data_IF_429964799533
#
_entry.id   IF_429964799533
#
_cell.length_a   1.000
_cell.length_b   1.000
_cell.length_c   1.000
_cell.angle_alpha   90.00
_cell.angle_beta   90.00
_cell.angle_gamma   90.00
#
_symmetry.space_group_name_H-M   'P 1'
#
loop_
_entity.id
_entity.type
_entity.pdbx_description
1 polymer ?
#
# COMPACT_ATOMS: atom_id res chain seq x y z
N UNK A 1 -4.41 17.33 -13.70
CA UNK A 1 -4.16 16.87 -13.53
C UNK A 1 -4.65 16.60 -11.86
N UNK A 2 -3.79 17.43 -10.87
CA UNK A 2 -3.71 17.41 -9.76
C UNK A 2 -5.77 18.55 -9.38
N UNK A 3 -5.85 19.10 -10.22
CA UNK A 3 -6.82 19.70 -10.42
C UNK A 3 -8.80 18.47 -10.52
N UNK A 4 -8.05 17.71 -10.86
CA UNK A 4 -9.26 16.65 -11.00
C UNK A 4 -9.49 15.99 -9.54
N UNK A 5 -8.14 15.26 -9.12
CA UNK A 5 -7.76 14.82 -7.73
C UNK A 5 -8.51 15.59 -6.44
N UNK A 6 -8.46 17.28 -6.45
CA UNK A 6 -8.68 18.12 -5.68
C UNK A 6 -10.75 17.95 -5.83
N UNK A 7 -10.82 18.31 -7.14
CA UNK A 7 -12.42 18.13 -7.01
C UNK A 7 -12.86 16.55 -6.89
N UNK A 8 -12.41 15.81 -7.10
CA UNK A 8 -12.73 14.08 -6.56
C UNK A 8 -12.74 14.56 -4.98
N UNK A 9 -11.83 14.68 -3.92
CA UNK A 9 -11.63 15.18 -2.70
C UNK A 9 -12.60 15.88 -2.58
N UNK A 10 -13.50 17.17 -2.73
CA UNK A 10 -14.50 17.69 -2.24
C UNK A 10 -15.77 16.71 -2.92
N UNK A 11 -15.82 16.19 -3.86
CA UNK A 11 -17.13 15.27 -4.26
C UNK A 11 -17.30 14.21 -3.09
N UNK A 12 -16.08 13.23 -2.90
CA UNK A 12 -16.50 12.73 -2.48
C UNK A 12 -16.84 12.89 -0.52
N UNK A 13 -16.13 14.06 -0.41
CA UNK A 13 -16.79 14.88 1.35
C UNK A 13 -17.92 15.13 1.35
N UNK A 14 -18.75 15.50 0.05
CA UNK A 14 -20.27 15.80 0.05
C UNK A 14 -21.46 14.95 0.67
N UNK A 15 -21.01 13.94 0.78
CA UNK A 15 -21.74 12.56 0.92
C UNK A 15 -22.63 12.23 -0.20
N UNK A 16 -23.01 12.90 -1.34
CA UNK A 16 -24.06 12.80 -2.70
C UNK A 16 -23.55 11.21 -2.86
N UNK A 17 -22.70 10.48 -3.17
CA UNK A 17 -22.73 9.41 -3.49
C UNK A 17 -23.62 8.33 -2.40
N UNK A 18 -24.61 8.43 -2.70
CA UNK A 18 -25.44 7.15 -2.23
C UNK A 18 -25.42 6.02 -3.12
N UNK A 19 -23.81 5.71 -4.20
CA UNK A 19 -23.81 4.72 -5.00
C UNK A 19 -22.37 4.35 -4.90
N UNK A 20 -22.30 2.87 -5.34
CA UNK A 20 -20.34 2.32 -5.36
C UNK A 20 -20.06 3.17 -6.97
N UNK A 21 -19.69 4.01 -6.76
CA UNK A 21 -18.42 4.90 -7.55
C UNK A 21 -17.44 4.94 -7.32
N UNK A 22 -16.96 3.92 -8.50
CA UNK A 22 -15.27 3.79 -8.73
C UNK A 22 -14.35 4.98 -9.52
N UNK A 23 -13.68 5.59 -8.95
CA UNK A 23 -13.07 6.42 -10.13
C UNK A 23 -11.33 6.08 -9.86
N UNK A 24 -10.44 5.78 -10.85
CA UNK A 24 -9.42 5.56 -11.41
C UNK A 24 -8.62 7.22 -12.05
N UNK A 25 -7.67 7.73 -11.13
CA UNK A 25 -6.67 8.65 -11.67
C UNK A 25 -5.31 8.02 -11.77
N UNK A 26 -4.92 8.56 -13.09
CA UNK A 26 -3.14 8.13 -13.21
C UNK A 26 -2.58 9.83 -13.51
N UNK A 27 -1.43 9.47 -12.83
CA UNK A 27 -0.41 10.56 -12.96
C UNK A 27 0.84 10.06 -13.38
N UNK A 28 1.03 10.95 -14.13
CA UNK A 28 1.99 10.51 -15.18
C UNK A 28 3.02 11.73 -14.69
N UNK A 29 2.72 13.11 -14.57
CA UNK A 29 3.49 13.87 -14.04
C UNK A 29 4.51 13.48 -12.82
N UNK A 30 6.13 13.62 -13.22
CA UNK A 30 7.00 13.23 -12.35
C UNK A 30 6.89 14.34 -10.75
N UNK A 31 6.81 15.74 -10.82
CA UNK A 31 6.67 16.80 -10.16
C UNK A 31 5.16 16.52 -9.51
N UNK A 32 3.98 15.92 -10.25
CA UNK A 32 2.70 15.72 -9.41
C UNK A 32 2.83 14.78 -8.89
N UNK A 33 3.88 13.95 -8.75
CA UNK A 33 3.55 12.13 -7.80
C UNK A 33 4.37 12.48 -7.20
N UNK A 34 5.86 13.47 -6.91
CA UNK A 34 6.53 13.67 -5.68
C UNK A 34 5.52 14.54 -4.85
N UNK A 35 5.05 15.78 -5.49
CA UNK A 35 3.91 16.04 -4.70
C UNK A 35 2.86 15.20 -3.43
N UNK A 36 2.41 14.61 -4.53
CA UNK A 36 1.16 13.65 -4.01
C UNK A 36 1.35 13.23 -2.62
N UNK A 37 2.66 12.48 -2.80
CA UNK A 37 3.26 11.90 -1.13
C UNK A 37 3.84 13.14 -0.18
N UNK A 38 4.33 14.11 -1.14
CA UNK A 38 4.56 15.06 -0.14
C UNK A 38 3.67 15.94 0.42
N UNK A 39 2.21 15.77 -0.09
CA UNK A 39 1.38 16.82 0.35
C UNK A 39 0.72 15.87 1.52
N UNK A 40 0.92 14.59 1.54
CA UNK A 40 0.52 13.51 2.69
C UNK A 40 1.32 13.83 3.78
N UNK A 41 2.59 14.24 4.02
CA UNK A 41 3.65 14.85 4.74
C UNK A 41 2.85 15.85 5.54
N UNK A 42 2.89 16.82 4.44
CA UNK A 42 2.42 18.13 4.82
C UNK A 42 0.78 18.82 5.37
N UNK A 43 -0.23 17.84 4.71
CA UNK A 43 -1.16 17.98 5.87
C UNK A 43 -2.19 16.89 6.35
N UNK A 44 -2.79 17.28 7.49
CA UNK A 44 -3.31 16.15 8.15
C UNK A 44 -4.93 15.06 6.95
N UNK A 45 -3.80 14.36 5.82
CA UNK A 45 -4.51 13.14 5.36
C UNK A 45 -5.56 12.23 5.62
N UNK A 46 -5.24 12.28 7.22
CA UNK A 46 -6.08 10.97 7.61
C UNK A 46 -7.26 11.29 7.65
N UNK A 47 -8.16 12.49 7.88
CA UNK A 47 -9.51 12.40 7.80
C UNK A 47 -10.49 12.60 5.71
N UNK A 48 -9.02 12.87 5.41
CA UNK A 48 -9.54 13.29 4.25
C UNK A 48 -8.88 12.35 2.96
N UNK A 49 -8.31 10.84 3.48
CA UNK A 49 -8.23 10.00 2.28
C UNK A 49 -8.88 9.14 2.85
N UNK A 50 -9.78 8.45 3.08
CA UNK A 50 -10.09 7.65 3.65
C UNK A 50 -11.23 6.86 2.19
N UNK A 51 -11.11 7.58 1.55
CA UNK A 51 -12.19 7.59 0.14
C UNK A 51 -10.97 6.59 -0.67
N UNK A 52 -9.64 6.86 -0.38
CA UNK A 52 -8.51 6.58 -1.48
C UNK A 52 -7.94 4.81 -0.82
N UNK A 53 -8.87 3.75 -1.53
CA UNK A 53 -8.24 2.70 -1.27
C UNK A 53 -7.54 1.75 -1.88
N UNK A 54 -7.23 2.23 -3.00
CA UNK A 54 -5.77 1.58 -3.89
C UNK A 54 -4.60 2.71 -4.46
N UNK A 55 -3.66 2.22 -4.11
CA UNK A 55 -2.72 2.79 -4.23
C UNK A 55 -1.74 2.02 -5.29
N UNK A 56 -1.22 2.59 -6.57
CA UNK A 56 0.01 2.15 -7.39
C UNK A 56 0.89 3.01 -7.55
N UNK A 57 2.16 2.53 -6.96
CA UNK A 57 2.98 3.50 -7.16
C UNK A 57 3.92 2.66 -8.21
N UNK A 58 4.17 3.04 -9.29
CA UNK A 58 5.33 3.05 -10.27
C UNK A 58 6.62 3.89 -10.79
N UNK A 59 7.88 2.88 -10.72
CA UNK A 59 8.99 3.46 -10.97
C UNK A 59 9.50 5.11 -10.58
N UNK A 60 9.20 5.22 -9.50
CA UNK A 60 9.58 6.65 -9.15
C UNK A 60 10.49 6.62 -8.40
N UNK A 61 11.32 7.41 -8.42
CA UNK A 61 12.66 7.06 -6.87
C UNK A 61 12.29 7.98 -6.11
N UNK A 62 11.20 7.29 -5.49
CA UNK A 62 10.71 7.69 -3.90
C UNK A 62 11.78 7.80 -3.32
N UNK A 63 12.26 8.90 -2.36
CA UNK A 63 13.44 8.64 -1.39
C UNK A 63 12.47 8.20 -0.37
N UNK A 64 13.27 7.61 1.01
CA UNK A 64 12.14 7.08 2.09
C UNK A 64 11.62 7.98 2.87
N UNK A 65 11.96 9.45 2.88
CA UNK A 65 10.99 9.64 3.57
C UNK A 65 9.52 10.33 2.74
N UNK A 66 9.22 9.84 1.47
CA UNK A 66 8.27 10.10 0.87
C UNK A 66 7.28 8.77 0.67
N UNK A 67 7.91 7.41 0.69
CA UNK A 67 7.60 6.58 0.76
C UNK A 67 6.73 6.59 2.64
N UNK A 68 7.69 6.89 3.61
CA UNK A 68 6.98 6.79 4.88
C UNK A 68 6.02 7.88 5.16
N UNK A 69 5.87 9.01 3.65
CA UNK A 69 4.40 9.10 3.71
C UNK A 69 3.49 8.44 3.42
N UNK A 70 3.48 7.43 3.27
CA UNK A 70 2.19 6.41 3.14
C UNK A 70 1.82 5.97 4.23
N UNK A 71 1.92 6.45 5.63
CA UNK A 71 1.76 5.72 6.42
C UNK A 71 0.78 6.85 7.07
N UNK A 72 0.87 8.25 6.36
CA UNK A 72 -0.02 9.01 6.83
C UNK A 72 -1.49 9.28 5.93
N UNK A 73 -1.76 8.28 4.96
CA UNK A 73 -2.78 8.05 4.08
C UNK A 73 -3.54 7.06 4.90
N UNK A 74 -4.67 7.44 5.46
CA UNK A 74 -6.04 6.65 6.23
C UNK A 74 -7.00 5.88 5.02
N UNK A 75 -7.62 4.58 5.16
CA UNK A 75 -8.31 4.23 3.99
C UNK A 75 -7.76 3.21 3.00
N UNK A 76 -6.25 3.46 3.08
CA UNK A 76 -5.36 2.65 2.33
C UNK A 76 -5.83 0.80 2.39
N UNK A 77 -6.54 0.32 1.98
CA UNK A 77 -6.75 -1.24 1.48
C UNK A 77 -5.21 -2.23 0.56
N UNK A 78 -5.60 -1.22 -0.65
CA UNK A 78 -4.73 -2.24 -1.41
C UNK A 78 -3.33 -1.27 -2.14
N UNK A 79 -2.17 -1.68 -1.54
CA UNK A 79 -0.97 -1.11 -2.34
C UNK A 79 0.00 -1.82 -3.08
N UNK A 80 0.04 -1.34 -4.49
CA UNK A 80 1.01 -2.07 -5.37
C UNK A 80 1.87 -1.09 -5.49
N UNK A 81 3.32 -1.47 -5.43
CA UNK A 81 4.52 -1.03 -5.46
C UNK A 81 5.47 -1.77 -6.68
N UNK A 82 5.43 -0.95 -7.50
CA UNK A 82 6.23 -1.61 -8.76
C UNK A 82 7.55 -0.70 -8.91
N UNK A 83 8.58 -1.60 -9.19
CA UNK A 83 9.72 -1.10 -9.37
C UNK A 83 10.14 -1.74 -11.08
N UNK A 84 10.46 -1.31 -12.12
CA UNK A 84 10.70 -1.19 -13.58
C UNK A 84 12.16 -1.74 -13.56
N UNK A 85 13.17 -0.99 -12.22
CA UNK A 85 14.29 -0.91 -12.74
C UNK A 85 15.03 -2.90 -12.99
N UNK A 86 15.66 -2.91 -14.42
CA UNK A 86 16.25 -4.31 -14.13
C UNK A 86 17.06 -4.93 -12.98
N UNK A 87 16.50 -5.82 -12.86
CA UNK A 87 17.43 -6.36 -11.48
C UNK A 87 18.97 -6.92 -11.64
N UNK A 88 19.80 -6.43 -13.40
CA UNK A 88 21.02 -6.20 -12.94
C UNK A 88 21.79 -5.65 -12.85
N UNK A 89 20.85 -4.00 -12.30
CA UNK A 89 21.08 -3.00 -11.26
C UNK A 89 21.23 -2.82 -9.66
N UNK A 90 22.59 -2.67 -9.81
CA UNK A 90 22.25 -2.99 -7.90
C UNK A 90 22.15 -1.72 -7.05
N UNK A 91 21.40 -0.65 -7.71
CA UNK A 91 20.97 0.41 -7.22
C UNK A 91 19.62 -0.07 -6.13
N UNK A 92 19.62 0.62 -5.04
CA UNK A 92 18.90 0.75 -4.21
C UNK A 92 17.82 0.43 -4.70
N UNK A 93 16.69 -0.11 -4.23
CA UNK A 93 15.52 -0.67 -5.55
C UNK A 93 14.20 0.59 -4.49
N UNK A 94 13.39 1.38 -4.49
CA UNK A 94 12.94 2.69 -4.13
C UNK A 94 11.96 1.68 -3.18
N UNK A 95 12.01 0.38 -3.21
CA UNK A 95 11.04 -0.22 -1.85
C UNK A 95 11.83 -0.98 -1.04
N UNK A 96 12.47 -1.41 -0.66
CA UNK A 96 13.01 -2.01 -0.03
C UNK A 96 12.59 -2.73 1.58
N UNK A 97 13.23 -3.90 2.07
CA UNK A 97 12.80 -4.67 3.45
C UNK A 97 12.96 -3.61 4.64
N UNK A 98 13.75 -2.41 4.30
CA UNK A 98 13.74 -1.55 5.81
C UNK A 98 12.67 -0.17 5.52
N UNK A 99 12.30 -0.02 4.43
CA UNK A 99 11.30 0.75 4.29
C UNK A 99 9.47 0.12 4.83
N UNK A 100 9.55 -1.42 4.06
CA UNK A 100 8.69 -2.19 5.00
C UNK A 100 8.47 -2.53 6.11
N UNK A 101 9.89 -2.57 7.11
CA UNK A 101 9.78 -2.46 8.44
C UNK A 101 9.69 -1.33 8.93
N UNK A 102 10.19 -0.41 8.60
CA UNK A 102 9.83 1.29 9.07
C UNK A 102 8.38 1.37 9.03
N UNK A 103 7.44 1.06 7.55
CA UNK A 103 6.05 1.19 7.59
C UNK A 103 5.04 0.38 8.91
N UNK A 104 5.62 -1.23 8.82
CA UNK A 104 5.34 -2.03 10.02
C UNK A 104 5.47 -1.33 11.57
N UNK A 105 6.30 -0.68 11.98
CA UNK A 105 6.55 -0.01 13.32
C UNK A 105 5.75 0.68 13.31
N UNK A 106 5.18 2.02 12.36
CA UNK A 106 4.50 2.98 12.43
C UNK A 106 3.06 2.16 12.90
N UNK A 107 2.64 0.97 11.66
CA UNK A 107 1.14 0.51 11.74
C UNK A 107 1.39 -0.15 13.53
N UNK A 108 2.38 -0.65 13.85
CA UNK A 108 2.48 -1.01 15.27
C UNK A 108 2.06 0.06 16.56
N UNK A 109 2.64 0.96 16.27
CA UNK A 109 3.07 2.09 17.37
C UNK A 109 2.01 3.04 17.26
N UNK A 110 1.32 3.78 15.80
CA UNK A 110 0.98 4.78 15.44
C UNK A 110 -1.04 4.20 14.84
N UNK A 111 -0.77 3.03 14.48
CA UNK A 111 -1.91 2.58 13.61
C UNK A 111 -1.96 2.68 11.95
N UNK A 112 -0.78 3.33 11.46
CA UNK A 112 -0.77 3.70 10.06
C UNK A 112 -1.26 2.31 9.13
N UNK A 113 -1.81 2.66 8.19
CA UNK A 113 -1.76 1.93 7.32
C UNK A 113 -2.93 0.38 8.12
N UNK A 114 -3.73 0.62 8.95
CA UNK A 114 -4.78 -0.30 9.82
C UNK A 114 -5.66 -0.86 8.97
N UNK A 115 -5.72 -0.62 8.02
CA UNK A 115 -7.09 -0.06 6.61
C UNK A 115 -6.49 -1.63 5.83
N UNK A 116 -5.31 -1.37 5.65
CA UNK A 116 -4.19 -2.64 4.47
C UNK A 116 -4.58 -3.69 4.53
N UNK A 117 -5.39 -4.29 3.11
CA UNK A 117 -5.74 -5.86 3.62
C UNK A 117 -4.74 -6.61 2.31
N UNK A 118 -3.80 -5.99 1.54
CA UNK A 118 -2.95 -6.55 0.50
C UNK A 118 -1.91 -5.42 -0.17
N UNK A 119 -1.12 -6.30 -0.19
CA UNK A 119 0.28 -5.77 -0.66
C UNK A 119 0.83 -6.20 -1.39
N UNK A 120 1.27 -5.49 -3.06
CA UNK A 120 1.79 -6.04 -3.99
C UNK A 120 2.69 -5.38 -4.13
N UNK A 121 4.18 -6.22 -4.08
CA UNK A 121 5.85 -5.62 -4.32
C UNK A 121 6.25 -6.61 -5.80
N UNK A 122 6.88 -5.48 -6.62
CA UNK A 122 7.39 -5.91 -8.16
C UNK A 122 8.89 -5.65 -7.72
N UNK A 123 10.01 -6.69 -7.85
CA UNK A 123 11.40 -6.98 -7.81
C UNK A 123 11.99 -6.15 -6.74
N UNK A 124 11.50 -6.14 -5.42
CA UNK A 124 12.30 -5.83 -4.31
C UNK A 124 13.35 -7.50 -3.85
N UNK A 125 14.86 -6.42 -4.18
CA UNK A 125 15.58 -7.98 -3.60
C UNK A 125 15.53 -7.97 -2.41
N UNK A 126 15.90 -6.86 -1.18
CA UNK A 126 15.73 -6.82 -0.19
C UNK A 126 14.70 -6.97 0.85
N UNK A 127 13.28 -7.75 0.23
CA UNK A 127 12.29 -7.87 1.18
C UNK A 127 12.39 -10.07 0.50
N UNK A 128 13.15 -10.45 1.86
CA UNK A 128 13.08 -11.91 2.43
C UNK A 128 12.22 -12.30 3.34
N UNK A 129 12.24 -13.89 3.29
CA UNK A 129 11.59 -14.42 4.68
C UNK A 129 11.43 -13.82 6.04
N UNK A 130 12.45 -12.42 6.36
CA UNK A 130 12.77 -12.15 8.02
C UNK A 130 10.99 -10.87 7.69
N UNK A 131 11.31 -10.58 6.19
CA UNK A 131 10.37 -9.63 5.90
C UNK A 131 8.77 -9.61 6.47
N UNK A 132 8.77 -10.70 6.48
CA UNK A 132 7.00 -11.70 6.55
C UNK A 132 6.84 -11.21 8.50
N UNK A 133 7.46 -11.35 9.24
CA UNK A 133 7.71 -11.08 10.50
C UNK A 133 7.07 -9.99 11.03
N UNK A 134 7.43 -8.90 10.00
CA UNK A 134 7.00 -7.46 10.27
C UNK A 134 5.56 -7.10 9.37
N UNK A 135 5.39 -7.61 8.63
CA UNK A 135 3.81 -8.09 7.68
C UNK A 135 2.89 -7.97 9.16
N UNK A 136 2.86 -8.92 10.07
CA UNK A 136 1.96 -8.69 11.04
C UNK A 136 1.68 -7.58 11.60
N UNK A 137 2.16 -6.71 11.98
CA UNK A 137 2.32 -5.44 12.27
C UNK A 137 0.74 -4.62 11.66
N UNK A 138 0.32 -5.24 10.26
CA UNK A 138 -0.25 -4.29 9.64
C UNK A 138 -1.71 -5.58 10.23
N UNK A 139 -2.89 -4.62 11.38
CA UNK A 139 -3.85 -5.42 11.41
C UNK A 139 -4.74 -6.37 10.19
N UNK A 140 -5.39 -5.32 9.60
CA UNK A 140 -6.16 -5.86 8.69
C UNK A 140 -5.28 -6.25 7.12
N UNK A 141 -3.76 -6.87 7.26
CA UNK A 141 -3.63 -7.20 6.08
C UNK A 141 -3.63 -9.01 6.42
N UNK A 142 -4.18 -9.28 4.91
CA UNK A 142 -4.45 -10.73 4.40
C UNK A 142 -4.06 -11.36 3.72
N UNK A 143 -3.19 -10.50 2.59
CA UNK A 143 -2.62 -10.72 1.08
C UNK A 143 -1.19 -10.26 0.95
N UNK A 144 -0.50 -11.31 1.09
CA UNK A 144 1.34 -10.23 0.60
C UNK A 144 1.79 -10.97 -0.76
N UNK A 145 2.04 -10.32 -1.83
CA UNK A 145 2.29 -10.73 -3.25
C UNK A 145 3.73 -10.39 -3.44
N UNK A 146 4.20 -10.74 -4.11
CA UNK A 146 5.82 -10.94 -4.11
C UNK A 146 6.36 -11.09 -5.43
N UNK A 147 6.47 -10.48 -6.41
CA UNK A 147 7.29 -10.73 -7.92
C UNK A 147 8.84 -10.15 -7.76
N UNK A 148 9.56 -11.15 -8.03
CA UNK A 148 11.28 -11.82 -8.45
C UNK A 148 11.78 -10.94 -7.12
N UNK A 149 11.22 -11.54 -6.45
CA UNK A 149 11.97 -10.97 -4.81
C UNK A 149 13.16 -12.06 -4.77
N UNK A 150 14.16 -11.88 -3.58
CA UNK A 150 14.72 -12.76 -3.30
C UNK A 150 14.73 -14.35 -2.16
N UNK A 151 13.43 -14.52 -2.91
CA UNK A 151 13.10 -15.78 -1.28
C UNK A 151 13.73 -16.97 -1.94
N UNK A 152 13.95 -18.29 -0.95
CA UNK A 152 14.01 -19.22 -1.46
C UNK A 152 13.14 -19.85 -2.36
N UNK A 153 13.67 -20.76 -2.97
CA UNK A 153 12.65 -22.06 -3.63
C UNK A 153 11.28 -22.64 -3.01
N UNK A 154 10.65 -22.72 -3.87
CA UNK A 154 8.85 -22.95 -2.74
C UNK A 154 8.89 -24.14 -2.16
N UNK A 155 9.59 -25.20 -2.00
CA UNK A 155 9.66 -26.34 -1.04
C UNK A 155 10.49 -25.91 0.44
N UNK A 156 11.72 -25.18 0.20
CA UNK A 156 12.52 -24.70 1.38
C UNK A 156 11.57 -23.66 2.04
N UNK A 157 11.09 -22.42 1.06
CA UNK A 157 10.07 -21.80 1.42
C UNK A 157 9.21 -22.20 2.44
N UNK A 158 8.07 -23.11 2.09
CA UNK A 158 7.23 -23.88 2.99
C UNK A 158 7.34 -24.51 3.80
N UNK A 159 8.88 -25.45 4.42
CA UNK A 159 9.08 -25.29 5.77
C UNK A 159 9.83 -24.36 6.93
N UNK A 160 9.97 -23.39 6.18
CA UNK A 160 10.83 -22.01 6.56
C UNK A 160 9.21 -20.88 7.50
N UNK A 161 8.22 -20.92 6.88
CA UNK A 161 7.35 -20.01 6.79
C UNK A 161 6.40 -20.18 8.22
N UNK A 162 6.91 -21.92 8.44
CA UNK A 162 5.90 -22.16 9.54
C UNK A 162 5.97 -21.24 10.78
N UNK A 163 4.80 -21.30 11.17
CA UNK A 163 5.27 -20.55 12.78
C UNK A 163 5.27 -18.65 12.88
N UNK A 164 5.83 -18.29 11.34
CA UNK A 164 5.83 -16.86 10.89
C UNK A 164 4.30 -15.83 10.93
N UNK A 165 3.13 -16.38 11.11
CA UNK A 165 1.20 -16.41 10.73
C UNK A 165 1.08 -16.28 9.39
N UNK A 166 1.63 -17.02 8.34
CA UNK A 166 1.68 -16.88 6.86
C UNK A 166 1.93 -17.97 6.53
N UNK A 167 1.26 -18.60 5.61
CA UNK A 167 1.04 -19.36 4.78
C UNK A 167 1.49 -19.18 3.25
N UNK A 168 2.07 -20.01 2.41
CA UNK A 168 1.84 -19.76 1.06
C UNK A 168 0.60 -19.89 0.15
N UNK A 169 0.16 -19.19 -0.60
CA UNK A 169 -1.35 -19.44 -1.43
C UNK A 169 -0.79 -20.82 -2.26
N UNK A 170 -1.70 -21.50 -2.07
CA UNK A 170 -1.96 -22.69 -1.99
C UNK A 170 -3.11 -23.03 -3.18
N UNK A 171 -3.18 -22.87 -4.56
CA UNK A 171 -3.87 -22.79 -6.07
C UNK A 171 -5.11 -22.68 -5.47
N UNK A 172 -5.81 -23.41 -4.58
CA UNK A 172 -7.50 -23.75 -4.03
C UNK A 172 -7.70 -22.68 -2.93
N UNK A 173 -7.06 -22.04 -2.40
CA UNK A 173 -7.10 -21.06 -1.41
C UNK A 173 -7.98 -19.43 -1.85
N UNK A 174 -8.77 -19.15 -1.18
CA UNK A 174 -8.78 -17.83 -1.19
C UNK A 174 -8.26 -16.80 -2.18
N UNK A 175 -6.85 -16.33 -1.84
CA UNK A 175 -6.22 -16.00 -2.94
C UNK A 175 -5.52 -16.65 -4.06
N UNK A 176 -6.49 -18.17 -4.13
CA UNK A 176 -5.96 -19.09 -5.46
C UNK A 176 -7.04 -18.13 -6.56
N UNK A 177 -7.09 -17.05 -6.55
CA UNK A 177 -7.59 -15.83 -7.79
C UNK A 177 -6.19 -15.31 -8.17
N UNK A 178 -4.89 -15.40 -7.38
CA UNK A 178 -4.07 -14.53 -7.46
C UNK A 178 -3.70 -15.70 -8.59
N UNK A 179 -3.28 -16.92 -8.49
CA UNK A 179 -2.56 -18.32 -8.87
C UNK A 179 -3.87 -18.09 -10.34
N UNK A 180 -5.14 -18.18 -10.22
CA UNK A 180 -5.99 -18.67 -11.18
C UNK A 180 -5.70 -17.03 -12.23
N UNK A 181 -5.84 -16.29 -11.83
CA UNK A 181 -5.81 -15.19 -13.03
C UNK A 181 -4.24 -15.11 -13.20
N UNK A 182 -3.16 -15.20 -12.86
CA UNK A 182 -1.64 -15.53 -12.96
C UNK A 182 -1.09 -17.02 -14.20
N UNK A 183 -2.52 -18.11 -14.00
CA UNK A 183 -2.26 -19.13 -14.60
C UNK A 183 -3.48 -19.52 -15.45
N UNK A 184 -4.55 -19.86 -15.49
CA UNK A 184 -6.08 -20.21 -15.55
C UNK A 184 -6.42 -19.48 -16.48
N UNK A 185 -6.34 -18.02 -17.00
CA UNK A 185 -7.10 -17.31 -17.83
C UNK A 185 -5.90 -17.27 -18.77
N UNK A 186 -6.39 -18.52 -20.05
CA UNK A 186 -6.37 -18.49 -21.07
C UNK A 186 -5.58 -19.85 -21.45
N UNK A 187 -6.81 -20.78 -22.07
CA UNK A 187 -7.12 -22.44 -22.73
C UNK A 187 -6.74 -21.77 -24.01
N UNK A 188 -6.83 -20.79 -24.39
CA UNK A 188 -7.44 -20.28 -25.78
C UNK A 188 -6.81 -18.93 -26.35
N UNK A 189 -5.48 -18.01 -25.76
CA UNK A 189 -5.47 -16.74 -26.02
C UNK A 189 -3.75 -16.60 -26.06
N UNK A 190 -3.39 -16.14 -27.23
CA UNK A 190 -1.69 -16.43 -27.26
C UNK A 190 -0.87 -15.26 -26.80
N UNK A 191 -1.49 -14.36 -25.79
CA UNK A 191 -0.37 -13.65 -24.94
C UNK A 191 -0.88 -13.25 -23.60
N UNK A 192 -0.21 -13.80 -22.54
CA UNK A 192 0.28 -13.98 -21.14
C UNK A 192 0.00 -12.83 -20.69
N UNK A 193 -1.12 -12.20 -19.72
CA UNK A 193 -1.01 -11.03 -19.29
C UNK A 193 0.30 -10.79 -18.51
N UNK A 194 0.76 -9.30 -18.30
CA UNK A 194 1.69 -8.76 -17.78
C UNK A 194 1.11 -8.81 -15.76
N UNK A 195 2.34 -8.73 -15.73
CA UNK A 195 2.60 -8.53 -13.47
C UNK A 195 1.30 -7.68 -13.28
N UNK A 196 1.55 -6.58 -14.05
CA UNK A 196 0.60 -5.41 -13.84
C UNK A 196 -0.95 -4.77 -13.62
N UNK A 197 -1.17 -6.17 -15.17
CA UNK A 197 -2.53 -6.73 -15.57
C UNK A 197 -3.36 -7.51 -14.92
N UNK A 198 -2.45 -8.78 -14.17
CA UNK A 198 -2.81 -9.72 -13.33
C UNK A 198 -3.19 -9.01 -12.48
N UNK A 199 -2.63 -7.78 -11.02
CA UNK A 199 -2.62 -7.33 -10.18
C UNK A 199 -3.88 -6.34 -10.14
N UNK A 200 -4.20 -5.48 -11.21
CA UNK A 200 -5.59 -4.89 -11.95
C UNK A 200 -6.40 -5.70 -11.60
N UNK A 201 -7.01 -7.10 -12.25
CA UNK A 201 -7.66 -7.97 -12.36
C UNK A 201 -7.73 -8.47 -11.04
N UNK A 202 -7.13 -8.79 -10.21
CA UNK A 202 -7.25 -9.23 -9.20
C UNK A 202 -7.59 -8.13 -8.01
N UNK A 203 -7.75 -6.87 -7.93
CA UNK A 203 -8.45 -5.31 -7.71
C UNK A 203 -9.40 -5.21 -8.14
N UNK A 204 -9.59 -5.37 -9.32
CA UNK A 204 -11.05 -5.25 -9.32
C UNK A 204 -12.00 -6.52 -9.35
N UNK A 205 -11.21 -7.69 -9.64
CA UNK A 205 -12.21 -8.67 -8.54
C UNK A 205 -12.61 -8.60 -7.15
N UNK A 206 -11.58 -8.50 -6.60
CA UNK A 206 -11.84 -8.48 -5.16
C UNK A 206 -12.80 -7.55 -4.63
N UNK A 207 -12.90 -6.54 -5.35
CA UNK A 207 -13.72 -5.03 -5.12
C UNK A 207 -14.91 -5.85 -5.57
N UNK A 208 -15.57 -6.40 -6.59
CA UNK A 208 -16.75 -6.84 -6.82
C UNK A 208 -17.19 -7.84 -5.68
N UNK A 209 -16.23 -8.25 -5.01
CA UNK A 209 -16.58 -9.54 -3.97
C UNK A 209 -16.73 -8.69 -2.64
N UNK A 210 -15.92 -7.08 -1.92
CA UNK A 210 -16.86 -6.49 -1.13
C UNK A 210 -17.89 -5.93 -1.06
N UNK A 211 -18.84 -6.00 -2.14
CA UNK A 211 -19.96 -5.44 -2.32
C UNK A 211 -20.56 -4.93 -1.27
N UNK A 212 -20.44 -5.35 0.01
CA UNK A 212 -21.03 -4.39 1.26
C UNK A 212 -21.02 -3.22 1.57
N UNK A 213 -19.76 -2.90 0.61
CA UNK A 213 -19.12 -1.20 1.30
C UNK A 213 -20.08 0.04 0.43
N UNK A 214 -20.78 0.51 0.72
CA UNK A 214 -21.37 1.57 0.03
C UNK A 214 -20.69 3.45 -0.17
N UNK A 215 -19.33 2.73 -0.28
CA UNK A 215 -18.59 3.92 0.28
C UNK A 215 -17.70 4.14 -1.40
N UNK A 216 -17.57 5.66 -1.69
CA UNK A 216 -17.12 5.62 -2.72
C UNK A 216 -15.30 5.70 -2.54
N UNK A 217 -14.86 4.94 -3.81
CA UNK A 217 -13.25 4.42 -4.07
C UNK A 217 -12.60 4.83 -5.14
N UNK A 218 -11.01 5.39 -4.78
CA UNK A 218 -10.57 6.15 -5.19
C UNK A 218 -8.83 5.06 -5.62
N UNK A 219 -8.88 4.95 -6.42
CA UNK A 219 -8.04 4.13 -7.11
C UNK A 219 -6.90 5.39 -7.89
N UNK A 220 -5.24 5.21 -7.46
CA UNK A 220 -4.42 6.23 -7.86
C UNK A 220 -3.53 5.54 -8.26
N UNK A 221 -2.96 5.77 -9.68
CA UNK A 221 -2.00 5.33 -10.68
C UNK A 221 -1.06 6.14 -10.50
N UNK A 222 -0.30 6.14 -9.79
CA UNK A 222 1.73 7.24 -10.19
C UNK A 222 2.18 6.33 -11.10
N UNK A 223 2.35 6.93 -12.43
CA UNK A 223 3.08 6.24 -13.25
C UNK A 223 3.99 6.95 -13.97
N UNK A 224 5.25 6.28 -14.23
CA UNK A 224 6.30 7.24 -14.51
C UNK A 224 5.98 8.17 -15.91
N UNK A 225 5.98 9.23 -16.27
CA UNK A 225 6.52 9.83 -17.94
C UNK A 225 7.29 8.73 -18.37
N UNK A 226 6.42 7.57 -18.83
CA UNK A 226 7.47 7.09 -20.12
C UNK A 226 7.77 7.43 -21.28
N UNK A 227 8.90 8.38 -21.37
CA UNK A 227 9.33 8.48 -22.85
C UNK A 227 10.27 7.15 -23.07
N UNK A 228 9.18 6.51 -23.97
CA UNK A 228 9.29 5.29 -25.35
C UNK A 228 9.91 4.38 -24.99
N UNK A 229 10.82 4.43 -24.08
CA UNK A 229 11.48 3.07 -23.85
C UNK A 229 11.04 1.90 -22.87
N UNK A 230 9.85 1.80 -23.33
CA UNK A 230 9.31 0.53 -22.74
C UNK A 230 10.07 -0.51 -22.62
N UNK A 231 10.93 -1.25 -21.67
CA UNK A 231 11.67 -2.12 -21.96
C UNK A 231 10.20 -3.53 -22.09
N UNK A 232 10.67 -4.09 -23.45
CA UNK A 232 9.56 -5.31 -23.90
C UNK A 232 9.78 -5.99 -22.52
N UNK A 233 8.47 -6.34 -21.80
CA UNK A 233 7.52 -6.96 -21.16
C UNK A 233 8.60 -8.28 -21.27
N UNK A 234 9.61 -8.95 -20.68
CA UNK A 234 9.94 -10.33 -21.49
C UNK A 234 8.81 -11.28 -20.79
N UNK A 235 8.22 -12.01 -22.14
CA UNK A 235 7.26 -12.65 -22.01
C UNK A 235 8.10 -13.70 -21.52
N UNK A 236 7.75 -14.53 -19.96
CA UNK A 236 8.20 -15.59 -19.93
C UNK A 236 7.58 -17.02 -19.82
N UNK A 237 8.34 -17.84 -19.36
CA UNK A 237 7.09 -18.61 -19.70
C UNK A 237 6.58 -19.26 -18.47
N UNK A 238 5.16 -20.03 -18.44
CA UNK A 238 3.97 -20.09 -17.54
C UNK A 238 5.06 -20.29 -15.73
N UNK A 239 5.74 -21.44 -16.39
CA UNK A 239 6.74 -22.03 -15.28
C UNK A 239 7.52 -20.80 -14.43
N UNK A 240 8.21 -20.40 -15.59
CA UNK A 240 9.12 -19.19 -14.99
C UNK A 240 8.45 -18.38 -14.57
N UNK A 241 7.39 -17.90 -14.66
CA UNK A 241 5.84 -16.86 -14.31
C UNK A 241 6.02 -17.01 -13.18
N UNK A 242 5.24 -18.59 -12.51
CA UNK A 242 4.75 -18.77 -11.84
C UNK A 242 6.24 -19.09 -10.64
N UNK A 243 6.97 -19.59 -10.46
CA UNK A 243 8.32 -19.83 -10.19
C UNK A 243 8.74 -18.22 -9.86
N UNK A 244 8.31 -17.08 -10.14
CA UNK A 244 8.52 -15.77 -9.56
C UNK A 244 7.67 -14.72 -9.28
N UNK A 245 6.92 -15.32 -8.91
CA UNK A 245 5.83 -14.51 -8.12
C UNK A 245 5.18 -15.83 -6.65
N UNK A 246 5.19 -14.87 -5.93
CA UNK A 246 4.68 -15.60 -4.00
C UNK A 246 3.88 -14.77 -3.41
N UNK A 247 2.75 -15.44 -3.53
CA UNK A 247 1.74 -15.23 -2.55
C UNK A 247 1.72 -15.94 -1.01
N UNK A 248 1.64 -14.74 -0.42
CA UNK A 248 1.05 -15.47 1.25
C UNK A 248 -0.05 -14.91 1.99
N UNK A 249 -0.70 -15.70 2.52
CA UNK A 249 -1.88 -15.21 3.37
C UNK A 249 -1.24 -15.61 4.58
N UNK A 250 -2.43 -14.46 5.59
CA UNK A 250 -2.06 -14.13 6.84
C UNK A 250 -3.20 -15.67 7.56
N UNK A 251 -2.84 -16.42 8.56
CA UNK A 251 -3.41 -17.17 9.04
C UNK A 251 -4.16 -17.08 10.21
N UNK A 252 -5.73 -16.56 9.83
CA UNK A 252 -6.48 -16.42 10.17
C UNK A 252 -6.72 -16.50 11.52
N UNK A 253 -6.39 -17.54 12.12
CA UNK A 253 -6.53 -17.73 13.73
C UNK A 253 -5.54 -17.17 14.76
N UNK A 254 -4.78 -16.46 14.37
CA UNK A 254 -3.81 -15.15 14.59
C UNK A 254 -4.47 -13.87 14.71
N UNK A 255 -5.39 -13.65 13.59
CA UNK A 255 -6.22 -12.56 13.41
C UNK A 255 -7.16 -12.59 14.13
N UNK A 256 -8.02 -13.30 14.62
CA UNK A 256 -9.07 -13.44 15.60
C UNK A 256 -8.70 -12.68 16.93
N UNK A 257 -7.32 -12.96 17.49
CA UNK A 257 -7.22 -12.30 18.54
C UNK A 257 -6.86 -10.90 18.67
N UNK A 258 -6.43 -10.04 17.46
CA UNK A 258 -6.24 -8.86 17.28
C UNK A 258 -7.26 -7.94 17.17
N UNK A 259 -7.98 -8.13 16.75
CA UNK A 259 -9.87 -7.99 16.33
C UNK A 259 -10.29 -7.48 17.80
N UNK A 260 -9.64 -7.41 18.88
CA UNK A 260 -9.63 -6.90 20.30
C UNK A 260 -8.62 -5.97 20.40
N UNK A 261 -8.35 -4.87 19.53
CA UNK A 261 -7.52 -3.58 20.69
C UNK A 261 -8.63 -2.86 20.92
N UNK A 262 -8.66 -2.12 21.90
CA UNK A 262 -9.41 -1.00 22.66
C UNK A 262 -8.94 0.13 21.72
N UNK A 263 -9.86 1.00 21.13
CA UNK A 263 -9.94 1.78 20.65
C UNK A 263 -9.20 2.92 21.88
N UNK A 264 -7.98 3.33 21.54
CA UNK A 264 -7.68 4.05 22.72
C UNK A 264 -7.81 5.08 22.98
N UNK A 265 -8.31 5.17 24.76
CA UNK A 265 -9.47 6.13 25.19
C UNK A 265 -8.37 7.24 25.17
N UNK A 266 -9.13 8.70 24.50
CA UNK A 266 -8.20 10.18 24.94
C UNK A 266 -7.95 9.87 26.07
N UNK A 267 -7.05 10.28 26.19
CA UNK A 267 -7.04 10.60 27.57
C UNK A 267 -7.37 11.69 28.91
N UNK A 268 -8.58 10.82 29.71
CA UNK A 268 -9.23 11.29 30.53
C UNK A 268 -8.95 11.81 31.42
N UNK A 269 -8.01 13.13 31.35
CA UNK A 269 -7.90 13.87 32.76
C UNK A 269 -6.62 15.31 31.99
N UNK A 270 -7.45 16.01 31.50
CA UNK A 270 -6.31 17.53 31.42
C UNK A 270 -6.33 17.40 32.80
N UNK A 271 -5.47 17.80 33.52
CA UNK A 271 -4.45 18.78 34.65
C UNK A 271 -5.71 20.14 34.65
N UNK A 272 -5.96 20.67 35.32
CA UNK A 272 -6.58 22.38 35.16
C UNK A 272 -5.01 22.80 35.37
N UNK A 273 -4.30 23.34 34.05
CA UNK A 273 -3.82 24.20 34.56
C UNK A 273 -3.94 25.46 34.83
N UNK A 274 -3.67 25.68 36.27
CA UNK A 274 -4.59 27.49 36.66
C UNK A 274 -3.24 28.22 36.30
N UNK A 275 -4.19 28.88 34.90
CA UNK A 275 -3.38 30.12 34.69
C UNK A 275 -3.47 31.37 35.11
N UNK A 276 -3.63 31.48 36.17
CA UNK A 276 -3.26 32.79 36.79
C UNK A 276 -1.59 33.49 36.17
N UNK A 277 -1.82 33.93 34.61
CA UNK A 277 -1.10 34.97 33.50
C UNK A 277 -1.65 35.58 32.74
N UNK A 278 -2.24 36.52 32.96
CA UNK A 278 -2.26 37.64 32.28
C UNK A 278 -1.63 38.94 31.83
N UNK A 279 -0.47 38.47 32.19
CA UNK A 279 1.29 39.89 32.35
C UNK A 279 2.83 38.51 31.49
N UNK A 280 2.37 38.07 30.85
CA UNK A 280 3.08 37.46 30.23
C UNK A 280 2.85 37.60 28.67
N UNK A 281 1.87 38.18 28.28
CA UNK A 281 2.25 38.91 26.65
C UNK A 281 2.59 40.14 26.56
N UNK A 282 2.36 40.85 27.42
CA UNK A 282 2.93 42.22 27.75
C UNK A 282 4.81 42.42 27.29
N UNK A 283 5.12 41.52 27.92
CA UNK A 283 6.57 41.93 27.72
C UNK A 283 7.21 41.00 26.38
N UNK A 284 6.64 40.76 25.69
CA UNK A 284 6.83 39.98 23.93
C UNK A 284 6.96 41.32 22.87
N UNK A 285 6.16 42.00 23.58
CA UNK A 285 5.47 43.13 22.25
C UNK A 285 6.44 44.11 22.40
N UNK A 286 6.69 44.64 23.60
CA UNK A 286 7.77 45.93 23.69
C UNK A 286 9.33 45.81 22.90
N UNK A 287 9.93 44.72 23.07
CA UNK A 287 10.95 44.08 22.23
C UNK A 287 11.53 45.32 20.40
N UNK A 288 10.29 45.38 19.92
CA UNK A 288 10.23 45.60 18.30
C UNK A 288 9.69 46.82 18.18
N UNK A 289 10.37 48.11 18.65
CA UNK A 289 10.61 49.70 18.35
C UNK A 289 11.87 50.13 19.06
N UNK A 290 12.88 49.76 18.11
CA UNK A 290 13.86 50.92 17.76
C UNK A 290 14.98 50.55 16.91
#
# INVERSE_FOLDING_TARGET
GADSLHAWQLFAKTGYFGRQFVKTFSISCVQCSRRLLGLAGKAPLRSQSSWMTTLTLCDSPYDIAQLMGLAKLDGLQNLYIRSNRPPSQTHETTFSGRILRALAIEAKDYGALSQLETLFVDNPRDVTLNTLQYLNNFPALNLFCARDCNFPKRKTLMSQIQGLGWHLDEEHDVAGLSYYYTTFQRSHDSKRPSWPTVVRTFLEHRRAQTSEINRPMLNVDIVPYCVSESYSSVSLDSTAFASRVLCFLRDQERASKSKTMPVPEPPAKRRKLNTKKLGAFDDLLHGLTC
#
